data_IF_756483556354
#
_entry.id   IF_756483556354
#
_cell.length_a   1.000
_cell.length_b   1.000
_cell.length_c   1.000
_cell.angle_alpha   90.00
_cell.angle_beta   90.00
_cell.angle_gamma   90.00
#
_symmetry.space_group_name_H-M   'P 1'
#
loop_
_entity.id
_entity.type
_entity.pdbx_description
1 polymer ?
#
# COMPACT_ATOMS: atom_id res chain seq x y z
N UNK A 1 15.38 49.15 54.33
CA UNK A 1 15.32 48.49 52.64
C UNK A 1 15.80 47.23 52.70
N UNK A 2 15.21 46.30 51.85
CA UNK A 2 15.65 45.72 50.80
C UNK A 2 14.58 44.42 50.75
N UNK A 3 14.43 44.02 49.32
CA UNK A 3 12.89 42.94 49.25
C UNK A 3 13.96 42.42 48.07
N UNK A 4 14.54 40.82 48.40
CA UNK A 4 15.07 40.18 47.52
C UNK A 4 13.86 39.59 46.87
N UNK A 5 13.62 39.96 45.12
CA UNK A 5 12.66 39.06 44.28
C UNK A 5 13.24 38.04 43.32
N UNK A 6 13.66 37.24 44.06
CA UNK A 6 13.86 36.02 43.22
C UNK A 6 12.98 35.47 42.32
N UNK A 7 13.33 35.81 40.49
CA UNK A 7 12.96 35.87 39.48
C UNK A 7 13.47 34.55 39.38
N UNK A 8 12.31 32.81 39.37
CA UNK A 8 11.92 31.75 38.83
C UNK A 8 11.52 31.68 37.42
N UNK A 9 12.20 31.67 36.59
CA UNK A 9 11.69 31.18 35.33
C UNK A 9 11.41 30.00 35.03
N UNK A 10 10.62 29.10 35.11
CA UNK A 10 10.24 27.92 34.86
C UNK A 10 10.10 28.07 33.08
N UNK A 11 11.59 27.07 32.95
CA UNK A 11 11.49 27.32 31.31
C UNK A 11 10.77 25.74 31.27
N UNK A 12 9.54 25.50 30.26
CA UNK A 12 9.18 24.02 30.06
C UNK A 12 9.47 23.52 28.83
N UNK A 13 10.33 23.17 28.82
CA UNK A 13 11.12 22.22 27.43
C UNK A 13 10.07 21.24 27.33
N UNK A 14 8.73 21.34 26.25
CA UNK A 14 8.13 20.22 25.86
C UNK A 14 8.97 19.17 25.06
N UNK A 15 9.55 18.41 25.22
CA UNK A 15 9.93 17.07 24.17
C UNK A 15 8.93 16.04 23.46
N UNK A 16 8.34 17.28 22.58
CA UNK A 16 7.35 16.92 21.50
C UNK A 16 8.11 15.18 20.91
N UNK A 17 7.71 14.11 21.81
CA UNK A 17 8.19 12.86 20.79
C UNK A 17 7.16 12.03 20.08
N UNK A 18 7.89 12.66 18.85
CA UNK A 18 7.13 12.37 17.39
C UNK A 18 7.35 10.92 17.55
N UNK A 19 6.29 10.49 17.85
CA UNK A 19 5.76 8.60 17.22
C UNK A 19 5.82 8.47 16.00
N UNK A 20 6.74 8.04 15.15
CA UNK A 20 6.71 7.83 14.00
C UNK A 20 5.84 6.58 14.10
N UNK A 21 4.81 5.95 13.17
CA UNK A 21 4.68 5.08 12.65
C UNK A 21 5.20 4.05 12.32
N UNK A 22 5.46 2.99 13.21
CA UNK A 22 6.48 2.00 13.06
C UNK A 22 5.70 1.29 11.91
N UNK A 23 5.87 1.52 10.43
CA UNK A 23 5.32 0.88 9.32
C UNK A 23 5.60 -0.71 9.69
N UNK A 24 4.78 -1.39 9.66
CA UNK A 24 5.22 -2.76 9.71
C UNK A 24 5.63 -3.20 8.21
N UNK A 25 7.22 -3.87 8.50
CA UNK A 25 7.62 -3.64 7.30
C UNK A 25 7.22 -4.85 6.31
N UNK A 26 6.01 -3.48 5.21
CA UNK A 26 5.55 -4.57 4.23
C UNK A 26 6.30 -5.49 3.31
N UNK A 27 6.16 -6.12 2.82
CA UNK A 27 6.59 -7.15 1.94
C UNK A 27 7.46 -6.17 0.79
N UNK A 28 8.94 -5.89 0.65
CA UNK A 28 9.79 -5.67 -0.10
C UNK A 28 9.46 -5.99 -1.56
N UNK A 29 8.25 -5.81 -1.99
CA UNK A 29 8.44 -6.38 -3.29
C UNK A 29 8.28 -4.91 -4.43
N UNK A 30 9.14 -5.39 -5.81
CA UNK A 30 9.59 -4.59 -6.20
C UNK A 30 8.00 -3.82 -6.77
N UNK A 31 8.30 -2.35 -6.41
CA UNK A 31 7.58 -1.54 -6.90
C UNK A 31 7.80 -0.35 -7.89
N UNK A 32 9.15 -0.56 -8.11
CA UNK A 32 10.20 0.23 -9.20
C UNK A 32 9.73 -0.01 -10.12
N UNK A 33 9.85 0.59 -11.28
CA UNK A 33 9.41 0.38 -12.85
C UNK A 33 10.62 -0.06 -13.37
N UNK A 34 11.24 -1.34 -13.73
CA UNK A 34 12.59 -1.77 -14.50
C UNK A 34 12.49 -1.06 -15.38
N UNK A 35 13.36 -0.80 -16.33
CA UNK A 35 13.67 -1.20 -17.60
C UNK A 35 12.86 -2.67 -18.59
N UNK A 36 11.92 -2.59 -19.42
CA UNK A 36 11.60 -3.90 -19.72
C UNK A 36 12.29 -4.37 -20.43
N UNK A 37 14.14 -4.31 -21.02
CA UNK A 37 14.78 -5.38 -20.96
C UNK A 37 15.57 -6.17 -20.28
N UNK A 38 15.19 -5.89 -19.13
CA UNK A 38 15.54 -6.22 -17.95
C UNK A 38 14.26 -7.13 -16.91
N UNK A 39 13.22 -7.42 -17.79
CA UNK A 39 11.98 -7.94 -17.30
C UNK A 39 12.00 -9.09 -18.22
N UNK A 40 11.99 -10.16 -17.40
CA UNK A 40 11.76 -12.20 -17.63
C UNK A 40 10.43 -11.94 -17.36
N UNK A 41 9.87 -12.91 -18.30
CA UNK A 41 8.66 -13.52 -17.59
C UNK A 41 8.42 -14.26 -16.20
N UNK A 42 9.65 -14.80 -15.26
CA UNK A 42 9.89 -15.25 -14.16
C UNK A 42 9.81 -14.02 -13.24
N UNK A 43 10.87 -13.24 -13.31
CA UNK A 43 10.36 -12.04 -12.74
C UNK A 43 9.19 -11.35 -12.61
N UNK A 44 8.54 -11.07 -13.46
CA UNK A 44 7.25 -10.84 -13.46
C UNK A 44 6.21 -11.57 -12.77
N UNK A 45 6.53 -12.59 -13.04
CA UNK A 45 5.58 -13.62 -12.17
C UNK A 45 5.67 -13.67 -10.83
N UNK A 46 7.21 -13.52 -10.30
CA UNK A 46 6.98 -13.22 -8.73
C UNK A 46 7.05 -12.32 -8.46
N UNK A 47 7.00 -11.19 -9.07
CA UNK A 47 6.94 -9.99 -8.23
C UNK A 47 5.56 -9.56 -8.45
N UNK A 48 4.74 -10.30 -9.32
CA UNK A 48 2.64 -10.26 -9.34
C UNK A 48 2.60 -10.72 -8.11
N UNK A 49 2.90 -12.46 -7.60
CA UNK A 49 2.68 -13.08 -6.66
C UNK A 49 3.27 -12.17 -5.35
N UNK A 50 4.23 -11.37 -5.38
CA UNK A 50 4.50 -10.82 -3.89
C UNK A 50 3.44 -9.73 -3.69
N UNK A 51 2.81 -9.31 -4.54
CA UNK A 51 2.24 -8.22 -4.41
C UNK A 51 1.10 -8.56 -4.29
N UNK A 52 0.01 -9.79 -4.76
CA UNK A 52 -0.88 -10.37 -3.83
C UNK A 52 -0.64 -11.19 -3.11
N UNK A 53 0.36 -11.66 -2.43
CA UNK A 53 0.89 -12.02 -0.92
C UNK A 53 0.40 -10.76 0.01
N UNK A 54 1.44 -9.69 -0.51
CA UNK A 54 0.93 -8.19 0.19
C UNK A 54 -0.23 -7.46 0.66
N UNK A 55 -1.39 -7.58 -1.03
CA UNK A 55 -2.34 -7.75 -0.61
C UNK A 55 -3.46 -7.98 0.20
N UNK A 56 -3.02 -9.10 0.17
CA UNK A 56 -3.90 -10.61 1.47
C UNK A 56 -3.61 -10.07 3.04
N UNK A 57 -2.26 -9.56 3.26
CA UNK A 57 -1.52 -9.56 4.33
C UNK A 57 -1.83 -8.04 5.09
N UNK A 58 -2.06 -7.02 4.17
CA UNK A 58 -2.57 -5.91 4.39
C UNK A 58 -3.80 -4.94 3.79
N UNK A 59 -4.98 -5.43 4.13
CA UNK A 59 -6.22 -5.27 3.03
C UNK A 59 -6.27 -3.62 3.67
N UNK A 60 -5.77 -2.77 4.14
CA UNK A 60 -5.58 -0.95 4.05
C UNK A 60 -4.85 -0.71 2.58
N UNK A 61 -4.17 -1.70 2.31
CA UNK A 61 -3.57 -1.09 0.86
C UNK A 61 -3.36 -2.66 -0.39
N UNK A 62 -4.38 -3.34 -0.02
CA UNK A 62 -4.91 -4.37 -0.71
C UNK A 62 -5.01 -3.67 -2.57
N UNK A 63 -5.79 -2.39 -2.19
CA UNK A 63 -6.09 -2.24 -3.96
C UNK A 63 -4.73 -1.88 -4.24
N UNK A 64 -3.75 -0.82 -3.95
CA UNK A 64 -2.67 -0.52 -4.24
C UNK A 64 -1.95 -1.63 -4.96
N UNK A 65 -1.46 -2.39 -3.52
CA UNK A 65 -0.53 -3.61 -4.06
C UNK A 65 -1.39 -4.77 -5.37
N UNK A 66 -2.89 -4.94 -5.42
CA UNK A 66 -3.33 -6.08 -6.15
C UNK A 66 -3.10 -5.28 -7.74
N UNK A 67 -3.30 -3.51 -7.91
CA UNK A 67 -2.77 -2.79 -9.00
C UNK A 67 -2.11 -3.44 -9.23
N UNK A 68 -0.16 -3.50 -8.65
CA UNK A 68 0.76 -3.84 -9.23
C UNK A 68 0.40 -5.21 -9.34
N UNK A 69 0.20 -5.77 -8.78
CA UNK A 69 0.05 -7.59 -9.18
C UNK A 69 -0.59 -7.29 -10.34
N UNK A 70 -1.55 -7.01 -11.02
CA UNK A 70 -2.26 -7.27 -11.90
C UNK A 70 -1.20 -6.41 -13.30
N UNK A 71 -0.47 -5.49 -13.25
CA UNK A 71 0.74 -4.47 -13.88
C UNK A 71 1.89 -5.84 -14.07
N UNK A 72 2.08 -5.97 -13.25
CA UNK A 72 3.47 -7.59 -13.60
C UNK A 72 2.91 -8.87 -14.30
N UNK A 73 1.52 -9.23 -14.06
CA UNK A 73 0.89 -10.38 -14.09
C UNK A 73 0.73 -10.13 -16.13
N UNK A 74 0.18 -8.75 -16.47
CA UNK A 74 0.06 -8.18 -17.99
C UNK A 74 1.32 -8.28 -18.56
N UNK A 75 2.46 -7.81 -17.84
CA UNK A 75 3.82 -8.20 -18.53
C UNK A 75 3.99 -9.69 -18.62
N UNK A 76 4.09 -10.53 -17.25
CA UNK A 76 4.22 -11.73 -17.95
C UNK A 76 3.34 -13.04 -18.97
N UNK A 77 2.11 -12.05 -19.36
CA UNK A 77 1.54 -12.69 -20.07
C UNK A 77 1.79 -11.78 -21.64
N UNK A 78 2.04 -10.83 -21.85
CA UNK A 78 3.23 -10.10 -23.36
C UNK A 78 4.00 -11.39 -23.31
N UNK A 79 5.19 -11.41 -22.46
CA UNK A 79 6.36 -12.50 -22.27
C UNK A 79 5.98 -13.64 -22.76
N UNK A 80 4.49 -14.25 -22.18
CA UNK A 80 4.16 -15.47 -22.94
C UNK A 80 4.76 -16.65 -22.23
N UNK A 81 4.56 -15.92 -20.51
CA UNK A 81 4.64 -16.73 -19.28
C UNK A 81 3.03 -17.66 -18.89
N UNK A 82 3.38 -19.24 -19.21
CA UNK A 82 2.26 -20.24 -19.08
C UNK A 82 1.38 -20.29 -18.02
N UNK A 83 1.68 -19.67 -16.92
CA UNK A 83 0.94 -19.34 -15.62
C UNK A 83 0.01 -17.95 -15.65
N UNK A 84 0.65 -17.06 -16.52
CA UNK A 84 0.21 -15.14 -16.08
C UNK A 84 -1.27 -14.81 -16.64
N UNK A 85 -1.64 -16.08 -17.41
CA UNK A 85 -3.21 -15.59 -17.92
C UNK A 85 -4.06 -15.88 -16.70
N UNK A 86 -3.82 -16.88 -16.27
CA UNK A 86 -4.96 -17.45 -14.88
C UNK A 86 -4.57 -16.37 -13.50
N UNK A 87 -3.28 -15.64 -13.36
CA UNK A 87 -2.85 -14.85 -12.43
C UNK A 87 -3.58 -13.58 -12.80
N UNK A 88 -3.46 -13.16 -14.10
CA UNK A 88 -3.93 -12.07 -14.86
C UNK A 88 -5.07 -11.73 -14.65
N UNK A 89 -6.23 -12.82 -14.79
CA UNK A 89 -7.69 -12.96 -14.19
C UNK A 89 -7.95 -12.73 -12.75
N UNK A 90 -7.25 -13.65 -12.08
CA UNK A 90 -7.16 -13.66 -10.61
C UNK A 90 -7.24 -12.14 -9.88
N UNK A 91 -5.84 -11.16 -10.40
CA UNK A 91 -5.98 -10.03 -10.10
C UNK A 91 -6.85 -9.27 -10.46
N UNK A 92 -7.33 -9.36 -11.67
CA UNK A 92 -8.48 -8.70 -11.86
C UNK A 92 -9.74 -8.81 -10.96
N UNK A 93 -10.26 -9.69 -10.98
CA UNK A 93 -11.19 -10.30 -10.12
C UNK A 93 -11.29 -9.65 -8.40
N UNK A 94 -9.89 -9.54 -7.85
CA UNK A 94 -9.65 -9.25 -6.95
C UNK A 94 -9.98 -7.22 -7.01
N UNK A 95 -9.81 -6.79 -7.74
CA UNK A 95 -9.73 -5.18 -8.44
C UNK A 95 -11.05 -5.05 -8.50
N UNK A 96 -11.93 -5.55 -9.22
CA UNK A 96 -13.47 -5.73 -9.15
C UNK A 96 -13.97 -5.41 -8.11
N UNK A 97 -13.83 -6.59 -6.87
CA UNK A 97 -14.45 -6.85 -5.23
C UNK A 97 -13.74 -5.63 -5.00
N UNK A 98 -12.44 -5.68 -4.85
CA UNK A 98 -12.36 -4.20 -3.87
C UNK A 98 -12.79 -2.94 -4.26
N UNK A 99 -12.91 -2.56 -5.51
CA UNK A 99 -13.56 -1.11 -6.41
C UNK A 99 -15.24 -1.45 -5.43
N UNK A 100 -16.26 -2.50 -5.79
CA UNK A 100 -17.47 -2.86 -5.60
C UNK A 100 -17.20 -2.87 -4.12
N UNK A 101 -16.71 -3.36 -3.56
CA UNK A 101 -16.85 -3.17 -1.81
C UNK A 101 -16.38 -1.15 -1.48
N UNK A 102 -15.61 -0.60 -2.08
CA UNK A 102 -15.42 1.11 -1.70
C UNK A 102 -16.62 1.82 -2.19
N UNK A 103 -17.53 0.92 -3.21
CA UNK A 103 -18.89 1.97 -3.98
C UNK A 103 -19.69 2.03 -2.63
N UNK A 104 -19.95 0.60 -1.74
CA UNK A 104 -21.20 0.52 -1.04
C UNK A 104 -20.97 1.42 0.25
N UNK A 105 -19.96 1.74 1.03
CA UNK A 105 -20.07 2.62 2.20
C UNK A 105 -20.16 3.72 1.79
N UNK A 106 -19.70 4.45 0.41
CA UNK A 106 -19.39 5.75 -0.18
C UNK A 106 -20.91 5.75 -0.53
N UNK A 107 -21.47 4.96 -1.01
CA UNK A 107 -23.42 5.06 -0.95
C UNK A 107 -23.84 5.42 0.09
N UNK A 108 -23.63 4.53 1.20
CA UNK A 108 -24.20 4.84 2.60
C UNK A 108 -24.21 5.97 3.52
N UNK A 109 -22.46 6.63 3.27
CA UNK A 109 -22.57 7.93 3.56
C UNK A 109 -23.17 9.02 2.85
N UNK A 110 -23.52 8.88 1.17
CA UNK A 110 -24.38 9.80 1.03
C UNK A 110 -25.95 9.61 1.61
N UNK A 111 -26.61 8.76 1.63
CA UNK A 111 -27.60 8.31 2.13
C UNK A 111 -27.83 8.96 3.60
N UNK A 112 -27.00 9.13 4.64
CA UNK A 112 -26.95 9.36 6.32
C UNK A 112 -26.73 10.87 6.24
N UNK A 113 -26.38 11.73 5.19
CA UNK A 113 -26.42 13.21 5.13
C UNK A 113 -27.59 14.00 4.77
N UNK A 114 -28.69 12.77 4.38
CA UNK A 114 -30.00 14.05 3.62
C UNK A 114 -31.20 13.60 4.94
#
# INVERSE_FOLDING_TARGET
MSRIILSVSLASAIALSVVLPTQAAQPHCLTAELDPEFVDSNLALSVGQCHLDAAAADPTQALTHTQYAYSWFAQAEYLQAGAATGKLQQARQILDELQYGNRTPALAAQVSDR
#
